data_IF_974641631399
#
_entry.id   IF_974641631399
#
_cell.length_a   1.000
_cell.length_b   1.000
_cell.length_c   1.000
_cell.angle_alpha   90.00
_cell.angle_beta   90.00
_cell.angle_gamma   90.00
#
_symmetry.space_group_name_H-M   'P 1'
#
loop_
_entity.id
_entity.type
_entity.pdbx_description
1 polymer ?
#
# COMPACT_ATOMS: atom_id res chain seq x y z
N UNK A 1 4.23 0.14 20.33
CA UNK A 1 4.14 1.54 19.70
C UNK A 1 3.06 2.51 19.85
N UNK A 2 2.37 3.81 19.74
CA UNK A 2 1.79 4.03 19.85
C UNK A 2 1.35 5.32 18.65
N UNK A 3 0.01 5.12 18.23
CA UNK A 3 -0.34 6.10 17.11
C UNK A 3 -1.58 6.46 17.06
N UNK A 4 -1.62 8.26 17.21
CA UNK A 4 -2.66 8.79 18.15
C UNK A 4 -3.25 8.02 19.84
N UNK A 5 -4.40 7.71 19.81
CA UNK A 5 -4.90 7.10 21.03
C UNK A 5 -4.71 5.52 20.76
N UNK A 6 -4.26 5.03 19.65
CA UNK A 6 -4.13 3.44 19.66
C UNK A 6 -2.70 2.85 19.51
N UNK A 7 -2.74 1.53 20.93
CA UNK A 7 -1.55 0.90 21.14
C UNK A 7 -1.73 0.29 20.21
N UNK A 8 -0.60 -0.30 19.26
CA UNK A 8 -0.04 -1.38 18.61
C UNK A 8 1.32 -2.46 19.49
N UNK A 9 1.22 -3.54 20.32
CA UNK A 9 2.28 -4.28 20.89
C UNK A 9 3.66 -4.72 20.28
N UNK A 10 3.49 -4.77 19.15
CA UNK A 10 4.91 -5.14 18.83
C UNK A 10 5.02 -3.49 17.40
N UNK A 11 5.87 -2.78 17.39
CA UNK A 11 6.20 -1.46 16.72
C UNK A 11 6.47 -2.30 15.09
N UNK A 12 5.36 -3.18 14.86
CA UNK A 12 5.52 -3.63 13.45
C UNK A 12 3.82 -2.82 12.49
N UNK A 13 4.24 -2.46 11.20
CA UNK A 13 2.64 -2.27 10.48
C UNK A 13 2.86 -3.37 9.22
N UNK A 14 1.73 -4.22 9.16
CA UNK A 14 1.58 -4.49 7.92
C UNK A 14 1.45 -3.55 6.83
N UNK A 15 1.63 -2.81 6.00
CA UNK A 15 2.11 -1.92 5.14
C UNK A 15 0.53 -2.43 3.82
N UNK A 16 0.11 -2.02 3.76
CA UNK A 16 -1.49 -1.40 2.66
C UNK A 16 -1.01 -2.60 1.11
N UNK A 17 -1.65 -3.31 0.86
CA UNK A 17 -1.10 -3.73 -0.66
C UNK A 17 -2.51 -3.76 -1.64
N UNK A 18 -2.71 -3.49 -2.45
CA UNK A 18 -3.77 -3.50 -3.30
C UNK A 18 -3.35 -3.81 -4.79
N UNK A 19 -4.19 -4.53 -5.48
CA UNK A 19 -5.42 -4.80 -4.78
C UNK A 19 -5.73 -6.25 -4.53
N UNK A 20 -6.60 -6.81 -3.40
CA UNK A 20 -6.61 -7.27 -2.96
C UNK A 20 -5.67 -8.85 -1.93
N UNK A 21 -4.62 -8.11 -1.67
CA UNK A 21 -3.01 -8.48 -1.31
C UNK A 21 -3.53 -8.62 0.40
N UNK A 22 -3.79 -7.28 0.52
CA UNK A 22 -4.20 -7.22 2.29
C UNK A 22 -5.60 -6.88 1.95
N UNK A 23 -6.65 -7.86 2.62
CA UNK A 23 -8.01 -7.39 2.77
C UNK A 23 -7.72 -8.60 4.50
N UNK A 24 -9.40 -8.93 4.45
CA UNK A 24 -9.80 -9.04 5.77
C UNK A 24 -8.94 -9.95 6.57
N UNK A 25 -8.21 -11.20 5.77
CA UNK A 25 -7.44 -12.25 6.53
C UNK A 25 -6.29 -11.69 6.72
N UNK A 26 -5.25 -11.13 6.01
CA UNK A 26 -4.32 -10.64 6.62
C UNK A 26 -4.20 -9.79 7.45
N UNK A 27 -4.81 -8.81 7.41
CA UNK A 27 -4.94 -7.69 8.25
C UNK A 27 -5.74 -8.02 9.56
N UNK A 28 -6.78 -8.87 9.40
CA UNK A 28 -7.24 -9.37 10.60
C UNK A 28 -5.97 -9.98 11.56
N UNK A 29 -4.99 -11.17 11.47
CA UNK A 29 -4.34 -11.88 11.92
C UNK A 29 -3.40 -11.00 12.35
N UNK A 30 -2.38 -10.05 11.59
CA UNK A 30 -1.52 -9.16 11.46
C UNK A 30 -2.08 -8.18 12.97
N UNK A 31 -3.13 -7.80 13.11
CA UNK A 31 -3.26 -7.18 14.34
C UNK A 31 -4.46 -8.10 15.24
N UNK A 32 -4.47 -9.30 15.80
CA UNK A 32 -4.15 -10.36 16.32
C UNK A 32 -3.03 -10.70 16.60
N UNK A 33 -1.94 -10.95 16.14
CA UNK A 33 -0.27 -11.29 16.75
C UNK A 33 0.45 -10.28 16.95
N UNK A 34 -0.97 -8.81 17.16
CA UNK A 34 0.13 -7.60 18.13
C UNK A 34 0.80 -6.60 17.04
N UNK A 35 0.72 -6.75 15.65
CA UNK A 35 1.19 -5.62 14.57
C UNK A 35 -0.20 -4.88 14.29
N UNK A 36 0.14 -3.69 13.49
CA UNK A 36 -1.14 -3.06 12.72
C UNK A 36 -1.59 -3.74 11.55
N UNK A 37 -2.41 -4.21 11.48
CA UNK A 37 -3.18 -4.66 10.09
C UNK A 37 -3.82 -3.51 9.40
N UNK A 38 -3.29 -3.73 8.13
CA UNK A 38 -3.71 -2.38 7.28
C UNK A 38 -4.97 -3.00 6.21
N UNK A 39 -5.50 -2.69 6.13
CA UNK A 39 -6.38 -2.76 4.75
C UNK A 39 -6.57 -2.15 3.60
N UNK A 40 -6.00 -2.68 2.44
CA UNK A 40 -6.22 -2.08 1.14
C UNK A 40 -7.33 -1.63 0.87
N UNK A 41 -7.27 -0.24 0.68
CA UNK A 41 -9.15 0.37 -0.05
C UNK A 41 -8.66 0.37 -1.47
N UNK A 42 -7.73 -0.14 -2.19
CA UNK A 42 -7.61 -0.03 -3.74
C UNK A 42 -7.97 -1.34 -4.30
N UNK A 43 -8.92 -1.08 -4.71
CA UNK A 43 -9.69 -2.02 -5.96
C UNK A 43 -10.60 -3.29 -5.33
N UNK A 44 -11.22 -2.69 -4.03
CA UNK A 44 -12.54 -3.42 -3.26
C UNK A 44 -13.44 -3.62 -4.34
N UNK A 45 -13.90 -3.40 -5.53
CA UNK A 45 -14.74 -3.51 -6.74
C UNK A 45 -13.98 -5.23 -7.31
N UNK A 46 -13.04 -5.55 -6.91
CA UNK A 46 -12.59 -7.27 -6.89
C UNK A 46 -12.74 -8.36 -6.30
N UNK A 47 -13.26 -7.84 -4.85
CA UNK A 47 -13.65 -8.43 -4.13
C UNK A 47 -14.44 -9.75 -3.91
N UNK A 48 -13.95 -10.60 -3.90
CA UNK A 48 -14.85 -12.11 -4.40
C UNK A 48 -16.46 -12.04 -3.77
N UNK A 49 -16.64 -11.76 -2.66
CA UNK A 49 -17.97 -12.23 -1.92
C UNK A 49 -18.61 -11.43 -2.37
N UNK A 50 -18.55 -9.55 -2.57
CA UNK A 50 -19.49 -9.19 -3.83
C UNK A 50 -19.43 -9.32 -5.19
N UNK A 51 -20.28 -9.35 -5.95
CA UNK A 51 -20.08 -9.70 -7.08
C UNK A 51 -19.68 -8.58 -7.82
N UNK A 52 -19.18 -8.05 -8.42
CA UNK A 52 -18.74 -6.60 -9.12
C UNK A 52 -19.74 -5.96 -9.69
N UNK A 53 -20.51 -5.01 -9.31
CA UNK A 53 -21.69 -4.61 -10.00
C UNK A 53 -21.31 -4.02 -11.13
N UNK A 54 -20.85 -4.96 -12.22
CA UNK A 54 -20.28 -4.21 -13.35
C UNK A 54 -21.78 -3.25 -14.02
N UNK A 55 -20.97 -1.78 -13.85
CA UNK A 55 -21.58 -0.57 -14.51
C UNK A 55 -21.77 -0.56 -15.96
N UNK A 56 -22.60 -1.62 -16.80
CA UNK A 56 -22.52 -1.01 -18.36
C UNK A 56 -22.80 0.20 -18.83
N UNK A 57 -21.95 1.09 -19.15
CA UNK A 57 -21.90 2.24 -19.73
C UNK A 57 -22.13 2.34 -21.31
N UNK A 58 -23.00 3.01 -21.79
CA UNK A 58 -24.14 2.58 -22.97
C UNK A 58 -23.13 3.77 -23.61
N UNK A 59 -21.85 3.32 -24.64
CA UNK A 59 -21.37 4.37 -25.67
C UNK A 59 -22.07 3.88 -26.48
N UNK A 60 -22.09 5.34 -27.57
CA UNK A 60 -23.14 5.43 -28.72
C UNK A 60 -23.62 3.72 -29.85
N UNK A 61 -22.45 3.03 -29.64
CA UNK A 61 -22.37 1.90 -30.51
C UNK A 61 -22.25 0.48 -30.22
N UNK A 62 -21.46 0.37 -28.94
CA UNK A 62 -21.46 -0.94 -28.24
C UNK A 62 -21.87 -0.73 -26.58
N UNK A 63 -22.23 -1.73 -25.97
CA UNK A 63 -22.11 -1.63 -24.04
C UNK A 63 -20.58 -1.63 -24.02
N UNK A 64 -19.82 -1.33 -23.03
CA UNK A 64 -18.85 -1.10 -22.71
C UNK A 64 -18.74 -1.55 -21.41
N UNK A 65 -18.48 -2.87 -20.38
CA UNK A 65 -18.87 -3.00 -19.24
C UNK A 65 -17.26 -2.48 -18.43
N UNK A 66 -17.59 -1.58 -17.52
CA UNK A 66 -16.81 -0.94 -16.70
C UNK A 66 -16.98 -1.23 -15.19
N UNK A 67 -15.43 -1.75 -15.00
CA UNK A 67 -15.54 -1.80 -13.89
C UNK A 67 -15.68 -1.33 -12.76
N UNK A 68 -16.47 -1.45 -11.85
CA UNK A 68 -16.10 -0.44 -10.44
C UNK A 68 -15.18 -1.06 -9.44
N UNK A 69 -14.05 -0.19 -9.55
CA UNK A 69 -12.81 -0.03 -9.12
C UNK A 69 -12.73 0.04 -7.52
N UNK A 70 -13.53 0.46 -7.13
CA UNK A 70 -14.22 0.30 -5.54
C UNK A 70 -15.26 0.87 -5.58
N UNK A 71 -15.75 -0.54 -4.26
CA UNK A 71 -16.70 -0.83 -3.67
C UNK A 71 -16.91 0.04 -2.44
N UNK A 72 -17.57 0.86 -1.62
CA UNK A 72 -18.10 0.45 -0.27
C UNK A 72 -18.75 -0.24 0.59
N UNK A 73 -19.37 -0.97 -0.23
CA UNK A 73 -19.92 -2.43 0.64
C UNK A 73 -19.31 -3.50 0.75
N UNK A 74 -18.36 -3.74 0.04
CA UNK A 74 -17.13 -4.07 -0.23
C UNK A 74 -16.07 -4.14 0.95
N UNK A 75 -15.47 -2.75 0.99
CA UNK A 75 -14.90 -1.96 1.95
C UNK A 75 -15.77 -2.41 4.01
N UNK A 76 -16.46 -2.14 3.71
CA UNK A 76 -17.22 -2.35 4.95
C UNK A 76 -17.10 -3.70 4.95
N UNK A 77 -17.29 -4.67 3.93
CA UNK A 77 -17.73 -6.25 4.60
C UNK A 77 -16.14 -6.67 4.74
N UNK A 78 -15.18 -6.53 4.33
CA UNK A 78 -13.22 -6.53 4.20
C UNK A 78 -13.10 -6.13 6.06
N UNK A 79 -13.65 -5.23 6.56
CA UNK A 79 -13.41 -4.95 8.14
C UNK A 79 -14.58 -5.27 8.57
N UNK A 80 -15.60 -5.57 8.46
CA UNK A 80 -16.60 -6.78 9.51
C UNK A 80 -15.90 -7.70 9.28
N UNK A 81 -15.40 -8.46 8.34
CA UNK A 81 -14.64 -9.29 8.31
C UNK A 81 -13.47 -9.51 9.31
N UNK A 82 -12.33 -9.00 9.17
CA UNK A 82 -11.03 -8.78 9.85
C UNK A 82 -11.32 -8.40 11.20
N UNK A 83 -12.35 -7.57 11.35
CA UNK A 83 -13.42 -7.69 13.01
C UNK A 83 -13.44 -9.19 13.85
N UNK A 84 -14.07 -9.90 13.14
CA UNK A 84 -14.52 -11.38 12.99
C UNK A 84 -13.00 -11.80 13.89
N UNK A 85 -11.73 -11.51 12.92
CA UNK A 85 -10.19 -12.12 13.30
C UNK A 85 -9.99 -11.46 14.97
N UNK A 86 -9.62 -10.11 14.15
CA UNK A 86 -9.06 -9.52 15.71
C UNK A 86 -9.72 -8.79 16.41
N UNK A 87 -11.38 -8.92 16.71
CA UNK A 87 -12.07 -8.13 17.33
C UNK A 87 -11.56 -6.32 17.64
N UNK A 88 -11.72 -5.96 19.00
CA UNK A 88 -11.63 -4.24 18.78
C UNK A 88 -10.01 -4.10 19.00
N UNK A 89 -8.96 -4.79 18.36
CA UNK A 89 -7.34 -4.19 17.78
C UNK A 89 -7.69 -3.25 16.81
N UNK A 90 -6.65 -2.13 17.00
CA UNK A 90 -6.39 -1.43 15.48
C UNK A 90 -6.23 -2.17 14.45
N UNK A 91 -7.26 -1.46 13.55
CA UNK A 91 -7.36 -1.95 12.18
C UNK A 91 -6.72 -0.18 11.49
N UNK A 92 -6.34 -0.34 10.61
CA UNK A 92 -5.77 0.86 9.74
C UNK A 92 -6.78 0.65 7.96
N UNK A 93 -6.81 1.69 7.53
CA UNK A 93 -6.79 1.71 5.67
C UNK A 93 -6.11 2.43 5.71
N UNK A 94 -5.25 1.08 4.26
CA UNK A 94 -4.67 2.23 3.28
C UNK A 94 -5.35 2.83 2.11
N UNK A 95 -5.23 4.09 1.83
CA UNK A 95 -5.97 4.89 0.72
C UNK A 95 -4.81 5.45 -0.39
N UNK A 96 -4.27 5.47 -1.55
CA UNK A 96 -3.96 6.23 -2.15
C UNK A 96 -4.33 7.73 -2.54
N UNK A 97 -3.78 8.77 -2.42
CA UNK A 97 -3.97 9.93 -2.69
C UNK A 97 -4.34 10.38 -4.08
N UNK A 98 -3.73 9.71 -4.62
CA UNK A 98 -4.06 9.53 -6.25
C UNK A 98 -5.21 8.95 -6.71
N UNK A 99 -6.19 8.06 -6.15
CA UNK A 99 -7.50 7.93 -7.08
C UNK A 99 -8.16 8.70 -7.13
N UNK A 100 -9.11 8.33 -8.18
CA UNK A 100 -10.57 9.52 -8.16
C UNK A 100 -11.36 9.30 -7.19
N UNK A 101 -11.97 10.14 -6.28
CA UNK A 101 -12.87 10.24 -5.14
C UNK A 101 -12.26 9.86 -3.97
N UNK A 102 -10.61 10.48 -4.07
CA UNK A 102 -10.04 10.07 -2.79
C UNK A 102 -10.72 10.30 -1.42
N UNK A 103 -11.55 11.35 -1.09
CA UNK A 103 -12.10 12.22 0.04
C UNK A 103 -13.33 11.22 0.58
N UNK A 104 -14.16 10.66 -0.76
CA UNK A 104 -15.25 9.76 -0.23
C UNK A 104 -14.56 8.67 0.26
N UNK A 105 -13.38 7.97 -0.46
CA UNK A 105 -13.10 6.45 -0.03
C UNK A 105 -12.27 6.91 1.18
N UNK A 106 -12.07 8.12 1.66
CA UNK A 106 -11.38 8.29 3.41
C UNK A 106 -12.57 8.09 4.18
N UNK A 107 -13.52 8.34 3.78
CA UNK A 107 -14.67 8.85 4.83
C UNK A 107 -15.58 7.02 4.80
N UNK A 108 -15.65 6.63 3.82
CA UNK A 108 -16.32 5.59 3.77
C UNK A 108 -15.33 4.52 4.90
N UNK A 109 -13.92 4.35 4.51
CA UNK A 109 -12.88 3.80 5.30
C UNK A 109 -13.14 4.06 6.84
N UNK A 110 -13.45 5.13 6.92
CA UNK A 110 -13.90 6.06 8.42
C UNK A 110 -15.21 5.00 9.51
N UNK A 111 -16.16 5.34 8.06
CA UNK A 111 -17.55 4.77 8.30
C UNK A 111 -17.86 3.06 8.63
N UNK A 112 -16.52 2.30 8.00
CA UNK A 112 -16.25 0.96 8.03
C UNK A 112 -15.71 0.86 9.04
N UNK A 113 -15.03 1.43 9.97
CA UNK A 113 -14.19 1.14 11.16
C UNK A 113 -12.89 1.17 11.24
N UNK A 114 -11.88 1.90 10.37
CA UNK A 114 -10.83 1.88 10.33
C UNK A 114 -10.80 2.90 11.80
N UNK A 115 -9.69 2.48 12.52
CA UNK A 115 -8.82 3.41 14.07
C UNK A 115 -8.12 4.15 13.21
N UNK A 116 -7.41 4.29 11.63
CA UNK A 116 -6.50 4.87 11.40
C UNK A 116 -6.29 4.82 9.74
N UNK A 117 -5.73 6.27 9.42
CA UNK A 117 -5.86 6.17 8.05
C UNK A 117 -4.57 6.36 7.65
N UNK A 118 -4.27 5.82 6.72
CA UNK A 118 -2.55 5.73 6.23
C UNK A 118 -3.08 6.56 4.51
N UNK A 119 -2.25 6.86 4.39
CA UNK A 119 -1.91 7.56 3.06
C UNK A 119 -0.70 8.14 2.21
N UNK A 120 -0.48 7.39 1.28
CA UNK A 120 0.52 7.68 0.52
C UNK A 120 0.23 8.28 -1.38
N UNK A 121 1.01 7.50 -1.93
CA UNK A 121 0.95 8.13 -3.73
C UNK A 121 0.21 9.10 -3.92
N UNK A 122 1.40 10.63 -3.36
CA UNK A 122 0.87 11.93 -3.31
C UNK A 122 1.10 12.70 -1.71
N UNK A 123 1.02 14.13 -2.15
CA UNK A 123 0.75 14.41 -0.72
C UNK A 123 -0.63 14.90 -0.09
N UNK A 124 -1.40 14.23 0.94
CA UNK A 124 -2.86 14.17 1.28
C UNK A 124 -2.77 15.91 2.27
N UNK A 125 -2.40 17.04 1.28
CA UNK A 125 -2.78 18.31 2.28
C UNK A 125 -4.10 18.33 2.60
N UNK A 126 -4.93 17.91 2.23
CA UNK A 126 -6.91 18.25 2.59
C UNK A 126 -7.19 16.93 3.61
N UNK A 127 -6.15 16.00 3.78
CA UNK A 127 -6.86 14.32 4.20
C UNK A 127 -7.47 15.11 5.40
N UNK A 128 -7.47 15.87 6.50
CA UNK A 128 -8.11 16.32 8.02
C UNK A 128 -9.55 16.93 7.59
N UNK A 129 -9.88 17.40 6.28
CA UNK A 129 -11.12 17.87 6.43
C UNK A 129 -11.94 16.55 6.34
N UNK A 130 -11.40 15.71 5.40
CA UNK A 130 -12.55 14.64 5.03
C UNK A 130 -12.49 13.40 6.12
N UNK A 131 -12.13 13.79 7.41
CA UNK A 131 -12.10 13.40 8.82
C UNK A 131 -12.47 13.59 10.02
N UNK A 132 -13.27 14.87 9.54
CA UNK A 132 -13.83 16.05 10.62
C UNK A 132 -14.22 15.34 11.74
N UNK A 133 -15.61 14.07 11.11
CA UNK A 133 -16.42 13.62 11.78
C UNK A 133 -16.07 12.46 12.18
N UNK A 134 -14.49 12.71 12.64
CA UNK A 134 -14.17 11.06 12.58
C UNK A 134 -13.07 11.57 14.02
N UNK A 135 -13.19 12.43 15.03
CA UNK A 135 -12.31 12.65 15.92
C UNK A 135 -11.28 12.00 16.29
N UNK A 136 -11.78 10.83 16.36
CA UNK A 136 -10.87 9.01 17.11
C UNK A 136 -9.91 8.51 15.98
N UNK A 137 -10.32 9.12 14.57
CA UNK A 137 -9.40 8.49 13.86
C UNK A 137 -7.83 9.03 13.72
N UNK A 138 -6.96 7.86 13.44
CA UNK A 138 -5.76 8.85 13.52
C UNK A 138 -4.97 8.62 12.16
N UNK A 139 -4.39 9.99 11.63
CA UNK A 139 -4.02 10.47 10.54
C UNK A 139 -2.53 9.99 10.42
N UNK A 140 -1.72 8.91 9.31
CA UNK A 140 -0.51 9.06 9.04
C UNK A 140 -0.46 8.97 7.64
N UNK A 141 0.35 9.96 7.15
CA UNK A 141 0.86 10.12 5.89
C UNK A 141 2.25 9.34 5.60
N UNK A 142 2.48 8.90 4.38
CA UNK A 142 3.59 8.72 3.76
C UNK A 142 4.50 9.78 2.90
N UNK A 143 5.72 9.71 3.14
CA UNK A 143 6.52 10.56 2.52
C UNK A 143 7.73 9.85 2.85
N UNK A 144 8.52 10.25 1.43
CA UNK A 144 10.17 10.24 0.88
C UNK A 144 11.17 11.04 1.19
N UNK A 145 10.82 12.33 2.01
CA UNK A 145 11.03 13.36 2.48
C UNK A 145 10.75 14.34 4.06
N UNK A 146 12.06 14.91 4.60
CA UNK A 146 11.25 15.78 5.53
C UNK A 146 10.54 16.97 4.70
N UNK A 147 10.91 17.84 3.54
CA UNK A 147 10.50 18.99 2.87
C UNK A 147 8.67 18.39 2.32
N UNK A 148 8.62 17.01 2.51
CA UNK A 148 7.17 16.69 2.36
C UNK A 148 6.17 17.04 3.87
N UNK A 149 6.97 16.14 4.65
CA UNK A 149 6.50 16.07 6.47
C UNK A 149 6.13 17.30 6.34
N UNK A 150 7.27 18.59 6.30
CA UNK A 150 7.12 20.05 6.60
C UNK A 150 5.28 20.78 5.86
N UNK A 151 5.39 20.40 4.26
CA UNK A 151 4.58 20.80 3.52
C UNK A 151 3.23 20.48 4.30
N UNK A 152 3.31 18.94 4.59
CA UNK A 152 2.09 18.18 5.14
C UNK A 152 1.71 19.43 6.30
N UNK A 153 1.95 19.23 7.48
CA UNK A 153 2.19 19.83 8.55
C UNK A 153 1.53 21.13 8.79
N UNK A 154 2.39 21.99 7.86
CA UNK A 154 1.92 23.71 7.37
C UNK A 154 0.33 23.21 6.87
N UNK A 155 0.22 22.72 6.07
CA UNK A 155 -1.26 22.39 5.27
C UNK A 155 -2.54 22.12 6.50
N UNK A 156 -2.26 21.06 7.12
CA UNK A 156 -3.15 20.53 8.37
C UNK A 156 -3.03 21.31 9.68
N UNK A 157 -2.51 22.20 9.62
CA UNK A 157 -2.39 23.78 10.54
C UNK A 157 -3.99 24.86 10.63
N UNK A 158 -4.06 24.41 9.55
CA UNK A 158 -5.60 24.62 9.20
C UNK A 158 -6.93 24.33 9.47
N UNK A 159 -6.39 23.10 9.82
CA UNK A 159 -7.46 22.19 10.37
C UNK A 159 -7.61 21.85 12.11
N UNK A 160 -6.33 22.72 12.59
CA UNK A 160 -6.11 22.03 13.73
C UNK A 160 -5.64 21.03 13.67
N UNK A 161 -4.98 20.28 13.04
CA UNK A 161 -4.49 19.02 13.28
C UNK A 161 -2.78 18.89 12.66
N UNK A 162 -2.27 17.95 13.25
CA UNK A 162 -1.00 17.75 12.77
C UNK A 162 -0.83 15.65 12.67
N UNK A 163 -0.19 15.49 12.04
CA UNK A 163 -0.15 13.84 11.87
C UNK A 163 0.17 13.14 13.32
N UNK A 164 -0.48 12.08 13.31
CA UNK A 164 -0.33 11.24 14.40
C UNK A 164 0.92 10.25 14.56
N UNK A 165 1.06 9.93 13.29
CA UNK A 165 2.07 9.58 12.90
C UNK A 165 2.82 9.93 11.32
N UNK A 166 4.21 9.28 10.92
CA UNK A 166 4.43 9.47 9.74
C UNK A 166 4.70 8.36 9.26
N UNK A 167 4.65 8.13 8.42
CA UNK A 167 5.56 6.75 7.87
C UNK A 167 6.71 7.33 6.47
N UNK A 168 8.16 7.07 6.69
CA UNK A 168 8.81 7.04 5.56
C UNK A 168 9.38 6.59 4.77
N UNK A 169 8.89 6.37 3.73
CA UNK A 169 9.37 5.68 2.57
C UNK A 169 10.61 5.30 1.98
N UNK A 170 11.27 4.54 1.89
CA UNK A 170 12.70 4.66 0.90
C UNK A 170 12.21 3.98 -0.13
N UNK A 171 13.41 4.02 -1.25
CA UNK A 171 13.58 3.23 -2.92
C UNK A 171 13.08 1.90 -2.92
N UNK A 172 13.71 1.31 -1.71
CA UNK A 172 13.49 -0.47 -1.95
C UNK A 172 12.20 -0.71 -1.69
N UNK A 173 11.08 0.11 -1.36
CA UNK A 173 9.41 -0.40 -1.20
C UNK A 173 9.14 -1.11 -2.36
N UNK A 174 7.92 -1.63 -2.51
CA UNK A 174 7.36 -2.17 -3.77
C UNK A 174 6.12 -1.29 -3.67
N UNK A 175 5.90 -1.64 -5.21
CA UNK A 175 5.02 -0.72 -6.01
C UNK A 175 5.30 0.34 -6.12
N UNK A 176 4.57 1.74 -6.63
CA UNK A 176 5.04 3.30 -6.76
C UNK A 176 6.11 3.97 -5.68
N UNK A 177 7.26 4.36 -6.29
CA UNK A 177 8.01 5.31 -5.86
C UNK A 177 7.72 6.31 -5.75
N UNK A 178 8.03 6.99 -4.37
CA UNK A 178 7.87 8.29 -4.39
C UNK A 178 9.22 9.54 -5.08
N UNK A 179 10.03 8.53 -5.39
CA UNK A 179 11.66 9.56 -5.92
C UNK A 179 11.38 9.29 -7.51
N UNK A 180 11.94 9.80 -8.64
CA UNK A 180 12.33 9.53 -9.60
C UNK A 180 13.45 8.37 -10.16
N UNK A 181 13.03 7.54 -11.12
CA UNK A 181 14.03 6.32 -11.50
C UNK A 181 15.49 6.25 -10.89
N UNK A 182 16.03 7.34 -11.72
CA UNK A 182 17.64 7.29 -11.26
C UNK A 182 17.75 7.78 -9.83
N UNK A 183 16.81 8.23 -8.82
CA UNK A 183 17.31 8.60 -7.76
C UNK A 183 16.85 7.77 -6.54
N UNK A 184 16.61 6.58 -7.54
CA UNK A 184 16.01 5.27 -6.43
C UNK A 184 17.50 3.96 -6.55
N UNK A 185 18.54 4.68 -7.02
CA UNK A 185 20.16 3.97 -7.14
C UNK A 185 20.77 4.65 -6.27
N UNK A 186 19.99 6.20 -6.15
CA UNK A 186 21.38 7.39 -5.05
C UNK A 186 21.25 6.92 -4.18
N UNK A 187 22.66 6.68 -2.85
CA UNK A 187 23.19 6.55 -2.08
C UNK A 187 22.07 7.62 -1.05
N UNK A 188 22.19 8.88 -1.38
CA UNK A 188 21.48 9.96 -0.74
C UNK A 188 20.28 9.86 -0.95
N UNK A 189 19.36 8.79 -1.05
CA UNK A 189 17.56 7.98 -0.81
C UNK A 189 18.07 7.06 -0.41
N UNK A 190 18.70 6.39 0.19
CA UNK A 190 18.89 5.27 1.02
C UNK A 190 17.72 5.46 2.29
N UNK A 191 17.28 4.90 2.53
CA UNK A 191 16.26 4.96 3.70
C UNK A 191 16.80 5.29 5.16
N UNK A 192 17.73 4.88 5.33
CA UNK A 192 18.68 5.67 6.33
C UNK A 192 19.16 6.75 6.28
N UNK A 193 19.42 7.24 5.01
CA UNK A 193 20.16 8.74 4.52
C UNK A 193 18.53 9.69 4.86
N UNK A 194 17.51 9.47 4.63
CA UNK A 194 16.13 10.33 4.55
C UNK A 194 15.88 10.50 5.58
N UNK A 195 15.93 9.11 6.35
CA UNK A 195 14.97 8.96 7.83
C UNK A 195 15.38 9.80 8.97
N UNK A 196 16.74 10.69 9.45
CA UNK A 196 17.19 11.23 10.06
C UNK A 196 16.60 12.89 10.12
N UNK A 197 16.38 13.23 8.64
CA UNK A 197 16.17 14.73 8.40
C UNK A 197 14.02 14.46 8.61
N UNK A 198 14.01 13.51 8.35
CA UNK A 198 12.79 13.16 8.67
C UNK A 198 11.98 13.21 10.01
N UNK A 199 13.00 13.17 11.38
CA UNK A 199 13.31 12.71 12.37
C UNK A 199 13.42 14.40 13.18
N UNK A 200 14.44 14.76 12.63
CA UNK A 200 14.38 16.26 12.95
C UNK A 200 13.37 17.11 12.79
N UNK A 201 12.62 16.98 11.71
CA UNK A 201 11.61 17.94 10.96
C UNK A 201 10.36 17.27 12.20
N UNK A 202 10.18 15.95 12.75
CA UNK A 202 8.90 15.55 13.36
C UNK A 202 9.06 16.11 14.68
N UNK A 203 10.32 16.15 15.19
CA UNK A 203 10.24 16.95 16.61
C UNK A 203 9.66 18.29 16.65
N UNK A 204 9.96 19.20 15.67
CA UNK A 204 9.49 20.88 15.23
C UNK A 204 8.03 20.72 15.68
N UNK A 205 7.15 19.50 14.96
CA UNK A 205 5.94 19.10 15.26
C UNK A 205 5.12 18.62 16.26
N UNK A 206 5.95 18.48 17.53
CA UNK A 206 5.95 17.83 19.22
C UNK A 206 5.72 16.45 18.59
N UNK A 207 7.00 15.73 18.32
CA UNK A 207 7.66 15.15 18.06
C UNK A 207 6.60 13.85 17.63
N UNK A 208 6.33 13.88 16.16
CA UNK A 208 5.39 13.24 15.76
C UNK A 208 6.54 11.69 15.59
N UNK A 209 5.84 10.44 15.66
CA UNK A 209 6.12 9.01 15.90
C UNK A 209 6.77 9.21 14.27
N UNK A 210 8.05 8.80 14.17
CA UNK A 210 8.01 8.14 12.70
C UNK A 210 8.40 7.00 12.37
N UNK A 211 8.19 6.32 11.34
CA UNK A 211 8.00 4.92 10.94
C UNK A 211 8.55 4.62 9.82
N UNK A 212 9.71 3.97 9.56
CA UNK A 212 10.47 3.74 8.57
C UNK A 212 9.91 2.45 7.44
N UNK A 213 10.26 2.52 6.61
CA UNK A 213 9.54 1.85 5.33
C UNK A 213 10.30 1.37 4.28
N UNK A 214 10.47 0.47 3.72
CA UNK A 214 10.93 -0.01 2.24
C UNK A 214 12.34 -0.78 2.43
N UNK A 215 12.24 -1.79 1.98
CA UNK A 215 13.79 -2.49 1.92
C UNK A 215 14.01 -3.28 3.38
N UNK A 216 13.02 -3.64 4.59
CA UNK A 216 13.19 -4.17 5.97
C UNK A 216 12.40 -5.49 5.81
N UNK A 217 13.07 -6.57 6.46
CA UNK A 217 12.81 -8.15 5.81
C UNK A 217 12.62 -8.63 7.51
N UNK A 218 13.75 -8.36 8.35
CA UNK A 218 14.02 -9.29 9.68
C UNK A 218 14.24 -8.45 10.59
N UNK A 219 14.19 -9.19 11.56
CA UNK A 219 14.12 -8.27 13.58
C UNK A 219 15.48 -7.53 13.34
N UNK A 220 16.69 -7.40 12.78
CA UNK A 220 17.99 -7.00 12.94
C UNK A 220 17.51 -5.39 12.02
N UNK A 221 17.12 -5.87 10.48
CA UNK A 221 16.63 -4.44 9.87
C UNK A 221 15.81 -3.48 11.22
N UNK A 222 14.48 -4.27 11.85
CA UNK A 222 13.78 -3.78 12.95
C UNK A 222 14.18 -3.09 13.79
N UNK A 223 15.17 -4.14 14.57
CA UNK A 223 16.29 -3.04 15.51
C UNK A 223 17.24 -2.14 14.66
N UNK A 224 17.57 -1.93 13.99
CA UNK A 224 18.21 -1.01 13.06
C UNK A 224 17.76 0.32 12.94
N UNK A 225 16.46 0.48 12.95
CA UNK A 225 15.93 1.78 12.28
C UNK A 225 15.11 2.35 13.73
N UNK A 226 14.67 1.20 14.76
CA UNK A 226 14.62 1.83 16.25
C UNK A 226 15.61 2.37 16.96
N UNK A 227 16.79 1.71 16.79
CA UNK A 227 17.79 2.24 17.12
C UNK A 227 18.06 3.69 16.30
N UNK A 228 18.38 4.18 15.37
CA UNK A 228 18.38 4.97 14.69
C UNK A 228 16.97 6.23 14.95
N UNK A 229 16.22 5.67 15.99
CA UNK A 229 15.03 6.74 16.37
C UNK A 229 13.83 6.30 15.91
N UNK A 230 13.36 5.55 15.08
CA UNK A 230 12.02 4.91 14.43
C UNK A 230 11.02 4.81 15.97
N UNK A 231 10.07 5.14 15.55
CA UNK A 231 9.12 4.35 16.90
C UNK A 231 8.22 3.21 16.18
N UNK A 232 8.84 2.71 14.74
CA UNK A 232 8.56 1.52 14.44
C UNK A 232 8.86 1.20 12.90
N UNK A 233 7.96 0.40 11.80
CA UNK A 233 8.50 -0.15 10.73
C UNK A 233 7.23 -0.78 10.43
N UNK A 234 7.58 -0.48 8.88
CA UNK A 234 6.24 -0.67 7.87
C UNK A 234 7.06 -1.69 6.82
N UNK A 235 6.15 -3.07 6.99
CA UNK A 235 6.76 -3.67 6.40
C UNK A 235 5.44 -4.76 5.19
N UNK A 236 5.73 -4.95 3.86
CA UNK A 236 4.86 -5.40 3.25
C UNK A 236 4.75 -6.42 2.02
N UNK A 237 5.75 -6.69 1.63
CA UNK A 237 6.39 -7.79 0.59
C UNK A 237 6.51 -9.10 1.69
N UNK A 238 7.51 -8.81 2.75
CA UNK A 238 7.39 -10.20 3.32
C UNK A 238 6.07 -10.50 4.21
N UNK A 239 4.74 -10.08 4.43
CA UNK A 239 3.66 -10.62 4.73
C UNK A 239 2.91 -10.94 3.27
N UNK A 240 3.26 -10.98 1.98
CA UNK A 240 2.95 -11.61 1.01
C UNK A 240 3.20 -13.11 1.30
N UNK A 241 4.29 -13.70 1.58
CA UNK A 241 4.64 -14.80 2.05
C UNK A 241 4.22 -15.79 2.95
N UNK A 242 2.98 -15.05 3.33
CA UNK A 242 1.79 -15.86 4.78
C UNK A 242 1.14 -16.59 4.23
N UNK A 243 0.16 -17.58 4.72
CA UNK A 243 -1.18 -18.46 4.16
C UNK A 243 -2.14 -17.14 4.50
N UNK A 244 -2.21 -16.15 4.87
CA UNK A 244 -3.53 -15.32 5.46
C UNK A 244 -3.18 -14.22 4.62
N UNK A 245 -2.66 -14.32 3.37
CA UNK A 245 -2.29 -12.72 1.89
C UNK A 245 -3.39 -13.51 1.39
N UNK A 246 -4.20 -12.28 1.13
CA UNK A 246 -5.88 -12.57 0.59
C UNK A 246 -5.72 -12.70 -0.75
N UNK A 247 -4.19 -12.63 -1.85
CA UNK A 247 -3.85 -12.57 -2.90
C UNK A 247 -4.38 -14.32 -3.27
N UNK A 248 -4.41 -14.66 -4.21
CA UNK A 248 -4.39 -15.94 -5.23
C UNK A 248 -3.16 -17.11 -5.19
N UNK A 249 -3.12 -18.25 -4.00
CA UNK A 249 -1.88 -18.98 -4.53
C UNK A 249 -0.74 -18.68 -5.29
N UNK A 250 -1.07 -19.02 -6.54
CA UNK A 250 -0.25 -18.27 -7.68
C UNK A 250 0.49 -17.38 -7.77
N UNK A 251 0.21 -15.89 -7.02
CA UNK A 251 0.47 -14.61 -6.12
C UNK A 251 1.55 -14.87 -5.47
N UNK A 252 1.73 -16.07 -4.97
CA UNK A 252 2.81 -15.75 -3.69
C UNK A 252 4.02 -17.42 -4.91
N UNK A 253 3.22 -17.72 -5.56
CA UNK A 253 4.17 -18.97 -6.39
C UNK A 253 5.13 -17.76 -7.22
N UNK A 254 4.71 -16.97 -7.52
CA UNK A 254 5.60 -15.73 -8.38
C UNK A 254 6.89 -15.47 -7.53
N UNK A 255 6.40 -14.98 -6.20
CA UNK A 255 7.56 -14.89 -5.41
C UNK A 255 8.35 -15.67 -5.02
N UNK A 256 7.92 -16.97 -4.14
CA UNK A 256 8.69 -18.13 -4.20
C UNK A 256 9.40 -18.22 -5.31
N UNK A 257 9.09 -17.72 -6.47
CA UNK A 257 10.37 -18.52 -7.74
C UNK A 257 11.09 -17.67 -8.24
N UNK A 258 10.75 -16.11 -7.62
CA UNK A 258 11.60 -14.92 -8.31
C UNK A 258 12.90 -15.19 -7.61
N UNK A 259 14.01 -14.74 -8.42
CA UNK A 259 15.35 -14.40 -8.27
C UNK A 259 15.75 -12.52 -7.97
N UNK A 260 16.79 -12.41 -7.47
CA UNK A 260 17.02 -10.72 -7.08
C UNK A 260 16.84 -9.86 -7.80
N UNK A 261 17.12 -10.72 -9.64
CA UNK A 261 17.72 -9.91 -11.22
C UNK A 261 16.26 -9.93 -11.32
N UNK A 262 15.14 -10.77 -11.28
CA UNK A 262 13.45 -10.54 -11.63
C UNK A 262 13.04 -9.47 -10.55
N UNK A 263 13.49 -8.77 -9.41
CA UNK A 263 13.19 -7.51 -8.69
C UNK A 263 13.35 -6.36 -9.41
N UNK A 264 12.70 -5.42 -10.27
CA UNK A 264 13.42 -4.13 -11.09
C UNK A 264 11.79 -3.57 -10.52
N UNK A 265 12.56 -2.19 -11.00
CA UNK A 265 12.20 -0.96 -11.32
C UNK A 265 11.21 -0.76 -13.07
N UNK A 266 10.03 -0.40 -13.00
CA UNK A 266 9.56 -0.25 -14.00
C UNK A 266 8.87 1.18 -14.09
N UNK A 267 8.36 1.40 -15.71
CA UNK A 267 7.68 2.33 -15.74
C UNK A 267 5.75 2.30 -15.30
N UNK A 268 5.23 3.22 -14.62
CA UNK A 268 3.81 2.91 -14.70
C UNK A 268 2.92 3.96 -15.24
N UNK A 269 1.57 4.08 -15.34
CA UNK A 269 0.64 4.97 -15.76
C UNK A 269 0.36 6.21 -15.10
N UNK A 270 0.64 6.03 -13.40
CA UNK A 270 0.61 7.25 -12.91
C UNK A 270 1.75 7.97 -12.39
N UNK A 271 3.13 7.96 -13.86
CA UNK A 271 3.69 8.96 -14.04
C UNK A 271 4.97 8.75 -12.95
N UNK A 272 5.01 7.74 -11.92
CA UNK A 272 6.07 7.69 -10.96
C UNK A 272 6.60 5.91 -11.53
N UNK A 273 8.12 5.91 -10.82
CA UNK A 273 8.65 4.27 -11.24
C UNK A 273 7.56 3.65 -10.62
N UNK A 274 8.08 1.83 -10.39
CA UNK A 274 7.02 1.25 -9.25
C UNK A 274 8.20 0.14 -9.30
N UNK A 275 8.35 -0.63 -8.83
CA UNK A 275 9.16 -1.77 -7.95
C UNK A 275 8.37 -2.77 -8.19
N UNK A 276 8.45 -4.48 -9.08
CA UNK A 276 7.98 -5.40 -8.61
C UNK A 276 8.83 -6.46 -9.63
N UNK A 277 7.84 -7.69 -9.74
CA UNK A 277 8.40 -8.93 -10.07
C UNK A 277 8.75 -8.64 -11.95
N UNK A 278 9.52 -9.14 -12.54
CA UNK A 278 9.53 -8.90 -13.95
C UNK A 278 9.05 -10.72 -14.84
N UNK A 279 7.77 -10.14 -15.14
CA UNK A 279 6.91 -11.91 -15.25
C UNK A 279 6.41 -11.47 -17.42
N UNK A 280 6.04 -12.06 -18.00
CA UNK A 280 5.56 -12.43 -19.17
C UNK A 280 5.31 -11.00 -19.37
N UNK A 281 4.09 -10.16 -18.64
CA UNK A 281 3.29 -8.79 -18.97
C UNK A 281 4.52 -7.72 -19.43
N UNK A 282 6.19 -8.03 -19.18
CA UNK A 282 7.11 -6.54 -18.94
C UNK A 282 7.74 -7.38 -20.59
N UNK A 283 7.80 -8.75 -20.29
CA UNK A 283 8.51 -8.76 -21.77
C UNK A 283 7.38 -8.76 -22.50
N UNK A 284 5.93 -9.03 -22.99
CA UNK A 284 5.11 -8.69 -23.94
C UNK A 284 4.97 -7.16 -23.81
N UNK A 285 5.12 -6.02 -23.32
CA UNK A 285 5.33 -4.89 -23.11
C UNK A 285 6.70 -4.11 -23.91
N UNK A 286 8.19 -4.83 -23.67
CA UNK A 286 8.91 -4.73 -24.18
C UNK A 286 8.75 -5.06 -25.42
N UNK A 287 8.59 -6.17 -26.32
CA UNK A 287 8.38 -6.68 -27.42
C UNK A 287 7.19 -6.14 -28.27
N UNK A 288 5.75 -4.83 -27.80
CA UNK A 288 5.12 -4.62 -28.36
C UNK A 288 3.82 -5.91 -28.64
N UNK A 289 3.87 -6.89 -28.13
CA UNK A 289 2.97 -7.89 -27.92
C UNK A 289 2.06 -7.86 -27.34
N UNK A 290 1.95 -7.14 -25.95
CA UNK A 290 1.03 -6.64 -24.93
C UNK A 290 -0.40 -6.69 -25.90
N UNK A 291 -1.59 -6.57 -25.22
CA UNK A 291 -2.58 -6.72 -25.63
C UNK A 291 -3.06 -5.18 -25.21
N UNK A 292 -4.22 -4.70 -26.43
CA UNK A 292 -4.60 -3.32 -26.67
C UNK A 292 -5.45 -2.73 -25.83
N UNK A 293 -4.16 -1.73 -24.84
CA UNK A 293 -4.64 -1.14 -23.68
C UNK A 293 -6.09 -0.57 -23.63
N UNK A 294 -7.46 -0.87 -23.02
CA UNK A 294 -8.44 -0.22 -22.98
C UNK A 294 -8.41 0.72 -21.02
N UNK A 295 -9.20 1.75 -20.86
CA UNK A 295 -9.39 2.42 -19.77
C UNK A 295 -11.00 0.88 -19.09
N UNK A 296 -10.11 0.70 -18.05
CA UNK A 296 -11.52 -0.40 -17.50
C UNK A 296 -12.07 0.15 -16.09
N UNK A 297 -11.74 1.04 -15.50
CA UNK A 297 -12.15 1.93 -14.67
C UNK A 297 -12.10 3.45 -14.16
N UNK A 298 -11.18 4.02 -14.96
CA UNK A 298 -10.73 5.62 -14.42
C UNK A 298 -10.90 5.54 -13.03
N UNK A 299 -9.45 4.74 -12.51
CA UNK A 299 -9.34 4.58 -11.05
C UNK A 299 -8.46 5.45 -10.22
N UNK A 300 -7.47 6.24 -11.26
CA UNK A 300 -6.48 6.95 -10.84
C UNK A 300 -6.26 8.56 -11.94
N UNK A 301 -6.37 9.77 -10.84
CA UNK A 301 -6.49 10.35 -11.78
C UNK A 301 -4.95 11.07 -12.84
N UNK A 302 -3.68 10.80 -12.63
CA UNK A 302 -2.71 10.79 -13.44
C UNK A 302 -2.74 9.81 -14.45
N UNK A 303 -3.63 9.26 -14.41
CA UNK A 303 -3.56 8.39 -15.73
C UNK A 303 -4.86 8.82 -16.80
N UNK A 304 -5.52 9.76 -16.71
CA UNK A 304 -6.55 10.48 -17.33
C UNK A 304 -7.22 9.43 -18.53
N UNK A 305 -7.88 9.15 -17.88
CA UNK A 305 -8.69 8.09 -18.27
C UNK A 305 -8.18 6.56 -19.55
N UNK A 306 -6.61 6.45 -19.04
CA UNK A 306 -5.96 5.44 -19.67
C UNK A 306 -5.23 5.79 -20.70
N UNK A 307 -4.67 7.30 -20.87
CA UNK A 307 -4.10 7.94 -22.05
C UNK A 307 -2.31 7.36 -21.67
N UNK A 308 -2.05 7.64 -20.21
CA UNK A 308 -1.28 7.28 -20.03
C UNK A 308 -0.80 5.53 -19.92
N UNK A 309 -1.57 4.62 -19.64
CA UNK A 309 -1.95 3.12 -19.85
C UNK A 309 -1.46 3.03 -20.83
N UNK A 310 -1.66 3.44 -22.11
CA UNK A 310 -1.46 3.50 -23.51
C UNK A 310 -0.19 3.51 -23.87
N UNK A 311 0.43 4.91 -23.14
CA UNK A 311 1.97 5.10 -23.72
C UNK A 311 2.66 3.93 -23.12
N UNK A 312 2.50 3.78 -21.65
CA UNK A 312 3.32 2.77 -20.54
C UNK A 312 2.93 1.42 -21.22
N UNK A 313 1.56 0.78 -21.99
CA UNK A 313 1.33 -0.30 -22.69
C UNK A 313 0.97 -1.22 -21.77
N UNK A 314 0.07 -0.38 -20.50
CA UNK A 314 -0.93 -1.68 -19.72
C UNK A 314 -1.79 -0.89 -18.67
N UNK A 315 -3.01 -1.15 -18.83
CA UNK A 315 -3.83 -0.80 -17.78
C UNK A 315 -3.67 -1.29 -16.36
N UNK A 316 -2.95 -0.29 -15.61
CA UNK A 316 -2.67 -0.67 -13.83
C UNK A 316 -3.98 -1.31 -13.02
N UNK A 317 -4.78 -0.71 -13.53
CA UNK A 317 -5.75 -1.49 -12.89
C UNK A 317 -6.29 -2.94 -13.02
N UNK A 318 -6.30 -2.88 -14.13
CA UNK A 318 -6.27 -4.37 -14.82
C UNK A 318 -5.48 -5.95 -14.47
N UNK A 319 -3.96 -4.81 -14.53
CA UNK A 319 -3.06 -5.76 -14.26
C UNK A 319 -2.48 -6.59 -12.90
N UNK A 320 -3.09 -5.16 -11.88
CA UNK A 320 -2.83 -5.72 -10.48
C UNK A 320 -4.36 -6.68 -10.31
N UNK A 321 -5.49 -6.40 -10.75
CA UNK A 321 -6.63 -6.99 -10.98
C UNK A 321 -6.36 -8.46 -11.27
N UNK A 322 -5.84 -8.79 -12.21
CA UNK A 322 -5.14 -10.13 -12.87
C UNK A 322 -4.40 -10.89 -12.01
N UNK A 323 -3.33 -9.69 -11.46
CA UNK A 323 -2.23 -10.49 -10.40
C UNK A 323 -2.97 -10.98 -9.07
N UNK A 324 -4.15 -10.82 -8.80
CA UNK A 324 -5.11 -11.12 -7.11
C UNK A 324 -5.40 -11.91 -7.65
N UNK A 325 -6.25 -12.49 -8.97
CA UNK A 325 -6.54 -13.65 -9.00
C UNK A 325 -6.10 -14.86 -9.93
N UNK A 326 -4.67 -14.16 -9.90
CA UNK A 326 -3.51 -15.72 -9.96
C UNK A 326 -3.21 -15.86 -11.54
N UNK A 327 -3.56 -14.35 -12.47
CA UNK A 327 -3.02 -14.89 -14.03
C UNK A 327 -1.69 -14.33 -14.06
N UNK A 328 -0.87 -14.86 -13.79
CA UNK A 328 0.75 -15.19 -13.66
C UNK A 328 1.25 -14.58 -15.16
N UNK A 329 0.53 -14.76 -16.24
CA UNK A 329 0.84 -14.47 -17.53
C UNK A 329 0.98 -12.76 -17.73
N UNK A 330 -0.74 -12.26 -17.59
CA UNK A 330 -0.72 -10.57 -17.66
C UNK A 330 -0.65 -9.98 -16.63
N UNK A 331 -0.68 -10.86 -15.03
CA UNK A 331 -0.83 -9.74 -14.00
C UNK A 331 0.65 -8.76 -13.39
N UNK A 332 -0.07 -7.75 -13.01
CA UNK A 332 1.43 -6.95 -12.63
C UNK A 332 1.84 -7.48 -10.61
N UNK A 333 2.61 -8.05 -10.85
CA UNK A 333 3.16 -8.25 -9.38
C UNK A 333 4.33 -6.99 -8.74
N UNK A 334 3.70 -6.40 -7.80
CA UNK A 334 4.30 -5.21 -6.81
C UNK A 334 4.99 -6.41 -6.18
N UNK A 335 6.32 -5.80 -5.69
CA UNK A 335 7.36 -6.54 -4.69
C UNK A 335 8.38 -5.63 -4.17
N UNK A 336 8.99 -5.36 -2.93
CA UNK A 336 9.78 -4.70 -2.45
C UNK A 336 11.00 -5.47 -3.14
N UNK A 337 12.28 -4.90 -2.41
CA UNK A 337 14.14 -5.24 -3.01
C UNK A 337 14.34 -6.58 -2.64
N UNK A 338 13.59 -7.03 -1.47
CA UNK A 338 13.95 -8.08 -0.84
C UNK A 338 12.79 -9.39 -0.91
N UNK A 339 11.76 -9.39 -2.08
CA UNK A 339 11.00 -10.11 -2.29
C UNK A 339 11.03 -11.48 -2.92
N UNK A 340 12.15 -11.29 -2.98
CA UNK A 340 13.16 -13.32 -3.87
C UNK A 340 13.39 -13.81 -2.58
N UNK A 341 13.53 -12.77 -1.51
CA UNK A 341 13.92 -13.80 -0.31
C UNK A 341 13.07 -14.49 0.93
N UNK A 342 11.45 -14.51 -0.32
CA UNK A 342 10.90 -15.96 0.55
C UNK A 342 10.95 -16.78 -0.28
N UNK A 343 11.04 -17.66 0.49
CA UNK A 343 11.66 -19.26 0.35
C UNK A 343 10.31 -19.89 0.68
N UNK A 344 9.87 -19.39 1.37
CA UNK A 344 8.21 -20.43 1.77
C UNK A 344 7.11 -19.71 2.34
N UNK A 345 6.01 -20.43 2.14
CA UNK A 345 4.86 -19.73 2.66
C UNK A 345 4.37 -20.25 4.43
N UNK A 346 4.39 -19.12 4.92
CA UNK A 346 4.54 -19.80 6.79
C UNK A 346 3.01 -18.97 7.19
N UNK A 347 2.98 -19.10 8.64
CA UNK A 347 1.44 -17.96 9.35
C UNK A 347 2.26 -17.18 9.49
N UNK A 348 0.98 -15.77 9.38
CA UNK A 348 1.48 -14.68 10.29
C UNK A 348 1.82 -14.92 11.49
N UNK A 349 1.56 -15.83 12.35
CA UNK A 349 1.75 -15.87 13.45
C UNK A 349 3.18 -16.57 13.84
N UNK A 350 3.85 -17.24 12.61
CA UNK A 350 5.12 -17.86 12.68
C UNK A 350 5.91 -16.31 12.00
N UNK A 351 5.53 -15.34 11.44
CA UNK A 351 6.66 -14.76 10.59
C UNK A 351 6.45 -13.26 12.05
N UNK A 352 5.34 -12.80 12.77
CA UNK A 352 5.48 -12.21 13.49
C UNK A 352 6.32 -12.71 14.97
N UNK A 353 6.35 -14.13 15.33
CA UNK A 353 7.41 -14.64 16.19
C UNK A 353 8.81 -14.37 16.08
N UNK A 354 8.81 -14.37 14.35
CA UNK A 354 10.37 -14.42 13.69
C UNK A 354 10.83 -12.70 13.87
N UNK A 355 9.98 -12.13 13.26
CA UNK A 355 9.91 -10.67 13.45
C UNK A 355 10.25 -9.73 15.12
N UNK A 356 9.94 -10.89 15.72
CA UNK A 356 9.70 -10.28 17.40
C UNK A 356 10.75 -10.32 18.19
N UNK A 357 11.13 -12.43 17.87
CA UNK A 357 12.30 -12.62 18.95
C UNK A 357 13.41 -12.62 17.93
N UNK A 358 13.69 -12.91 16.62
CA UNK A 358 14.94 -12.89 15.66
C UNK A 358 15.36 -14.40 15.60
N UNK A 359 14.66 -14.94 14.80
CA UNK A 359 15.26 -16.23 14.38
C UNK A 359 16.00 -15.64 12.77
#
# INVERSE_FOLDING_TARGET
MKIGKYEIKHPIIQGGMGVGISWDQLAGHVSLEGGLGVISAVGTGYYKKLSPKVNIVMKKDKPKEVLNFYSKDALKEIFDNARKICGNLPLAANILYAINDYGRVVRDACEAGANIIITGAGIPTNMPEFTKDFPDVALVPIVSSARALKLICKKWQRYNKIPDAVIVEGPLSGGHQGFKYEDCYKEEFKLENIITPVIEEAKNWGNIPVIAAGGIWDKKDIDKFISLGCAGVQMATRFIGTFECDADPKFKDVLLNAKEEDIVLMSSPVGLPARGVKTNLQFSIENHTAPKVQCISNCVAPCNRGTEAKIVGYCIADRLGAAYKGDVETGLFFSGSNGYKIDKIISVKELMEKLTKGE
#
